data_IF_322795367905
#
_entry.id   IF_322795367905
#
_cell.length_a   1.000
_cell.length_b   1.000
_cell.length_c   1.000
_cell.angle_alpha   90.00
_cell.angle_beta   90.00
_cell.angle_gamma   90.00
#
_symmetry.space_group_name_H-M   'P 1'
#
loop_
_entity.id
_entity.type
_entity.pdbx_description
1 polymer ?
#
# COMPACT_ATOMS: atom_id res chain seq x y z
N UNK A 1 8.48 -13.83 -47.05
CA UNK A 1 9.12 -14.27 -45.90
C UNK A 1 7.83 -13.39 -45.04
N UNK A 2 6.96 -14.16 -43.76
CA UNK A 2 6.44 -13.37 -42.54
C UNK A 2 7.46 -13.30 -41.59
N UNK A 3 7.80 -11.79 -41.15
CA UNK A 3 8.50 -11.52 -40.01
C UNK A 3 8.05 -12.67 -38.89
N UNK A 4 9.01 -13.10 -38.15
CA UNK A 4 8.97 -14.18 -36.94
C UNK A 4 8.58 -12.77 -36.23
N UNK A 5 7.65 -12.54 -35.03
CA UNK A 5 7.38 -11.38 -34.15
C UNK A 5 8.89 -12.42 -32.98
N UNK A 6 9.35 -11.37 -32.22
CA UNK A 6 10.23 -11.87 -31.01
C UNK A 6 9.81 -12.70 -30.18
N UNK A 7 9.97 -13.94 -30.16
CA UNK A 7 9.68 -14.91 -28.88
C UNK A 7 9.68 -14.07 -27.66
N UNK A 8 8.43 -13.71 -26.97
CA UNK A 8 8.49 -13.55 -25.84
C UNK A 8 9.58 -14.23 -24.44
N UNK A 9 10.48 -13.88 -24.38
CA UNK A 9 11.65 -14.87 -23.43
C UNK A 9 10.67 -15.68 -22.15
N UNK A 10 10.44 -16.96 -22.40
CA UNK A 10 9.35 -17.32 -21.52
C UNK A 10 10.37 -17.72 -19.85
N UNK A 11 9.50 -16.28 -19.46
CA UNK A 11 9.97 -16.06 -17.85
C UNK A 11 10.04 -16.96 -16.81
N UNK A 12 10.09 -17.95 -16.99
CA UNK A 12 9.78 -19.73 -16.48
C UNK A 12 8.75 -19.36 -15.22
N UNK A 13 7.72 -18.76 -15.19
CA UNK A 13 6.99 -17.88 -14.37
C UNK A 13 5.53 -18.98 -14.80
N UNK A 14 4.75 -19.49 -13.59
CA UNK A 14 3.61 -19.91 -14.16
C UNK A 14 2.47 -19.12 -14.82
N UNK A 15 1.99 -19.85 -16.02
CA UNK A 15 0.96 -18.15 -16.53
C UNK A 15 -0.37 -19.30 -16.14
N UNK A 16 -0.93 -17.70 -16.40
CA UNK A 16 -2.47 -18.13 -15.76
C UNK A 16 -3.11 -18.82 -14.64
N UNK A 17 -2.71 -18.63 -13.49
CA UNK A 17 -2.44 -19.35 -12.28
C UNK A 17 -3.10 -18.20 -11.11
N UNK A 18 -3.23 -16.91 -11.51
CA UNK A 18 -3.74 -15.87 -10.90
C UNK A 18 -5.06 -15.37 -10.90
N UNK A 19 -6.02 -15.29 -10.64
CA UNK A 19 -7.16 -14.69 -10.97
C UNK A 19 -7.42 -13.81 -10.08
N UNK A 20 -8.35 -12.65 -10.79
CA UNK A 20 -8.41 -11.24 -11.09
C UNK A 20 -8.27 -11.06 -8.94
N UNK A 21 -9.53 -11.81 -8.52
CA UNK A 21 -8.94 -11.36 -6.43
C UNK A 21 -7.87 -11.96 -6.19
N UNK A 22 -6.78 -13.09 -6.66
CA UNK A 22 -5.39 -13.16 -6.21
C UNK A 22 -4.70 -11.86 -6.82
N UNK A 23 -4.80 -10.78 -7.64
CA UNK A 23 -4.09 -10.16 -8.41
C UNK A 23 -4.39 -8.52 -7.12
N UNK A 24 -6.04 -8.43 -7.30
CA UNK A 24 -6.43 -7.45 -6.18
C UNK A 24 -5.73 -7.29 -4.49
N UNK A 25 -6.26 -8.97 -4.13
CA UNK A 25 -5.42 -9.13 -2.78
C UNK A 25 -4.13 -8.65 -2.80
N UNK A 26 -3.53 -9.03 -3.75
CA UNK A 26 -1.99 -8.86 -3.77
C UNK A 26 -1.73 -7.20 -3.50
N UNK A 27 -2.30 -6.59 -4.22
CA UNK A 27 -1.98 -5.14 -3.90
C UNK A 27 -2.84 -4.29 -2.69
N UNK A 28 -4.11 -4.91 -2.14
CA UNK A 28 -4.95 -4.83 -0.68
C UNK A 28 -3.72 -4.74 -0.01
N UNK A 29 -2.97 -6.11 -0.22
CA UNK A 29 -2.07 -6.55 0.94
C UNK A 29 -1.60 -5.72 1.30
N UNK A 30 -0.36 -5.56 -0.08
CA UNK A 30 0.87 -4.67 -0.45
C UNK A 30 0.79 -2.91 -0.18
N UNK A 31 -0.68 -2.21 0.27
CA UNK A 31 -0.78 -1.08 0.65
C UNK A 31 -0.88 -1.61 1.71
N UNK A 32 -1.46 -2.78 2.76
CA UNK A 32 -1.69 -3.00 4.00
C UNK A 32 -2.82 -1.48 4.56
N UNK A 33 -4.16 -1.41 3.75
CA UNK A 33 -4.88 -0.47 4.75
C UNK A 33 -5.05 -0.15 6.08
N UNK A 34 -4.56 -1.33 6.85
CA UNK A 34 -5.18 -1.74 8.10
C UNK A 34 -3.52 -0.70 8.75
N UNK A 35 -2.47 -0.79 8.27
CA UNK A 35 -1.39 0.26 8.61
C UNK A 35 -1.64 1.78 8.85
N UNK A 36 -2.74 2.63 7.91
CA UNK A 36 -2.78 3.86 7.53
C UNK A 36 -3.96 3.87 8.85
N UNK A 37 -4.85 4.06 9.38
CA UNK A 37 -5.60 3.94 10.65
C UNK A 37 -4.62 4.21 11.64
N UNK A 38 -3.37 2.62 11.54
CA UNK A 38 -2.60 2.94 12.87
C UNK A 38 -1.51 3.93 13.09
N UNK A 39 -0.74 4.32 11.90
CA UNK A 39 0.65 4.71 11.77
C UNK A 39 -0.24 6.36 11.73
N UNK A 40 -0.65 6.64 10.17
CA UNK A 40 -0.49 7.88 9.51
C UNK A 40 -1.94 8.91 10.05
N UNK A 41 -3.39 7.63 10.38
CA UNK A 41 -4.02 8.52 10.60
C UNK A 41 -4.30 10.25 11.70
N UNK A 42 -3.53 9.45 13.00
CA UNK A 42 -3.28 9.91 14.19
C UNK A 42 -2.23 11.51 13.58
N UNK A 43 -1.34 11.28 12.69
CA UNK A 43 -0.15 12.13 12.22
C UNK A 43 -1.23 12.98 10.91
N UNK A 44 -1.50 12.77 10.05
CA UNK A 44 -2.35 13.48 9.51
C UNK A 44 -3.68 14.93 10.43
N UNK A 45 -4.27 13.97 11.55
CA UNK A 45 -4.97 14.70 12.02
C UNK A 45 -4.57 16.09 13.14
N UNK A 46 -2.99 15.55 13.64
CA UNK A 46 -2.55 16.71 14.31
C UNK A 46 -1.60 17.43 13.07
N UNK A 47 -1.64 17.37 11.93
CA UNK A 47 -1.09 18.31 11.30
C UNK A 47 -2.56 19.10 10.69
N UNK A 48 -3.02 19.20 10.28
CA UNK A 48 -4.51 19.67 9.54
C UNK A 48 -5.90 19.50 10.72
N UNK A 49 -6.10 18.87 11.52
CA UNK A 49 -7.24 18.83 12.69
C UNK A 49 -8.16 18.25 11.82
N UNK A 50 -9.13 19.07 11.39
CA UNK A 50 -10.63 18.96 10.82
C UNK A 50 -10.45 19.10 9.64
N UNK A 51 -9.38 19.01 8.77
CA UNK A 51 -8.90 19.20 7.74
C UNK A 51 -8.63 17.49 7.36
N UNK A 52 -8.58 16.67 7.98
CA UNK A 52 -8.05 15.49 7.54
C UNK A 52 -9.07 14.79 6.36
N UNK A 53 -10.42 14.51 6.67
CA UNK A 53 -11.43 13.84 5.69
C UNK A 53 -11.14 14.68 4.51
N UNK A 54 -10.66 15.78 4.63
CA UNK A 54 -11.19 16.15 3.16
C UNK A 54 -9.38 16.16 2.51
N UNK A 55 -8.28 16.04 3.04
CA UNK A 55 -7.23 15.38 2.97
C UNK A 55 -6.94 14.11 2.00
N UNK A 56 -7.48 13.12 2.92
CA UNK A 56 -7.78 12.03 2.24
C UNK A 56 -9.10 11.58 1.33
N UNK A 57 -9.90 12.50 1.40
CA UNK A 57 -10.51 12.95 -0.07
C UNK A 57 -9.70 13.27 -1.39
N UNK A 58 -9.45 14.20 -0.97
CA UNK A 58 -8.26 14.76 -2.37
C UNK A 58 -7.24 13.74 -2.34
N UNK A 59 -6.91 13.50 -1.30
CA UNK A 59 -5.85 12.35 -1.98
C UNK A 59 -6.44 11.07 -2.42
N UNK A 60 -7.48 10.78 -2.34
CA UNK A 60 -8.24 9.38 -3.12
C UNK A 60 -8.00 10.07 -4.46
N UNK A 61 -8.76 11.22 -4.88
CA UNK A 61 -8.65 11.43 -6.62
C UNK A 61 -7.84 11.51 -6.96
N UNK A 62 -6.47 12.14 -6.31
CA UNK A 62 -5.48 12.25 -6.92
C UNK A 62 -4.57 10.99 -7.38
N UNK A 63 -4.31 10.27 -6.23
CA UNK A 63 -4.60 8.30 -6.60
C UNK A 63 -5.01 7.76 -7.60
N UNK A 64 -6.44 8.08 -7.58
CA UNK A 64 -7.62 7.52 -8.37
C UNK A 64 -7.31 8.10 -10.34
N UNK A 65 -6.86 9.43 -10.43
CA UNK A 65 -6.44 10.25 -11.58
C UNK A 65 -5.16 8.67 -11.75
N UNK A 66 -4.40 9.18 -10.89
CA UNK A 66 -2.95 8.09 -10.92
C UNK A 66 -3.35 7.00 -11.49
N UNK A 67 -3.93 6.24 -10.93
CA UNK A 67 -4.48 4.72 -11.48
C UNK A 67 -5.01 4.58 -13.02
N UNK A 68 -5.71 5.96 -13.00
CA UNK A 68 -6.48 5.88 -14.46
C UNK A 68 -5.23 6.11 -15.60
N UNK A 69 -3.97 6.80 -15.09
CA UNK A 69 -2.74 6.90 -16.40
C UNK A 69 -2.60 5.57 -16.09
N UNK A 70 -2.21 4.86 -15.16
CA UNK A 70 -1.65 3.64 -14.96
C UNK A 70 -1.94 2.22 -15.70
N UNK A 71 -3.70 2.63 -15.75
CA UNK A 71 -4.27 1.42 -16.51
C UNK A 71 -4.06 1.78 -18.17
N UNK A 72 -3.93 3.08 -18.43
CA UNK A 72 -3.80 3.32 -20.22
C UNK A 72 -2.50 2.16 -20.65
N UNK A 73 -1.55 2.08 -19.45
CA UNK A 73 -0.33 1.58 -19.81
C UNK A 73 -0.84 -0.08 -19.72
N UNK A 74 -1.44 -0.16 -18.65
CA UNK A 74 -1.46 -1.89 -18.23
C UNK A 74 -2.69 -2.34 -19.34
N UNK A 75 -4.03 -1.82 -20.00
CA UNK A 75 -4.62 -2.43 -20.79
C UNK A 75 -3.37 -2.76 -22.50
N UNK A 76 -2.28 -2.55 -22.15
CA UNK A 76 -1.32 -2.11 -23.75
C UNK A 76 0.02 -3.14 -23.50
N UNK A 77 -0.17 -3.10 -22.34
CA UNK A 77 1.55 -3.95 -22.10
C UNK A 77 1.54 -4.57 -20.77
N UNK A 78 1.83 -6.35 -20.66
CA UNK A 78 2.04 -6.93 -19.72
C UNK A 78 3.49 -7.01 -19.81
N UNK A 79 3.96 -6.52 -18.56
CA UNK A 79 5.24 -6.67 -18.31
C UNK A 79 5.70 -7.04 -16.78
N UNK A 80 6.25 -7.63 -16.57
CA UNK A 80 6.81 -7.83 -14.70
C UNK A 80 7.05 -6.62 -14.11
N UNK A 81 7.99 -5.58 -15.16
CA UNK A 81 8.71 -4.78 -14.43
C UNK A 81 7.76 -3.64 -14.26
N UNK A 82 6.28 -3.39 -13.97
CA UNK A 82 5.17 -2.75 -13.81
C UNK A 82 5.71 -1.14 -14.23
N UNK A 83 5.74 -0.14 -13.63
CA UNK A 83 5.86 1.17 -13.92
C UNK A 83 7.25 1.95 -14.44
N UNK A 84 8.46 0.58 -14.13
CA UNK A 84 9.90 0.98 -14.50
C UNK A 84 9.58 0.66 -16.37
N UNK A 85 8.44 -0.59 -16.53
CA UNK A 85 8.32 -1.02 -18.22
C UNK A 85 7.58 -0.29 -18.71
N UNK A 86 6.68 0.65 -17.88
CA UNK A 86 5.58 1.44 -18.47
C UNK A 86 6.61 3.18 -19.13
N UNK A 87 7.58 3.67 -18.39
CA UNK A 87 8.37 5.04 -18.52
C UNK A 87 9.27 4.35 -19.51
N UNK A 88 9.86 3.18 -19.51
CA UNK A 88 10.71 3.04 -20.39
C UNK A 88 10.03 3.00 -21.75
N UNK A 89 9.29 2.36 -21.96
CA UNK A 89 8.16 2.27 -23.24
C UNK A 89 7.92 3.57 -23.51
N UNK A 90 7.58 4.04 -23.14
CA UNK A 90 6.66 5.86 -22.81
C UNK A 90 7.53 7.00 -23.48
N UNK A 91 8.59 7.07 -22.57
CA UNK A 91 9.37 7.77 -22.56
C UNK A 91 11.15 7.86 -22.99
N UNK A 92 11.24 6.32 -23.46
CA UNK A 92 12.61 5.62 -23.24
C UNK A 92 13.38 5.11 -22.11
N UNK A 93 14.44 4.60 -22.36
CA UNK A 93 15.26 3.84 -21.73
C UNK A 93 16.26 4.77 -20.23
N UNK A 94 16.63 5.80 -20.39
CA UNK A 94 16.99 6.68 -19.56
C UNK A 94 16.16 7.13 -18.44
N UNK A 95 14.99 7.48 -18.98
CA UNK A 95 14.07 7.77 -17.76
C UNK A 95 13.50 6.58 -17.63
N UNK A 96 13.33 5.72 -18.01
CA UNK A 96 12.75 4.48 -17.37
C UNK A 96 14.05 3.89 -16.51
N UNK A 97 15.25 4.15 -16.47
CA UNK A 97 15.91 3.88 -15.26
C UNK A 97 16.08 4.26 -14.06
N UNK A 98 15.38 5.90 -15.00
CA UNK A 98 15.66 6.40 -13.35
C UNK A 98 14.54 6.00 -12.56
N UNK A 99 13.29 6.31 -13.00
CA UNK A 99 12.13 5.44 -12.51
C UNK A 99 12.22 4.53 -11.90
N UNK A 100 13.19 3.09 -12.30
CA UNK A 100 13.98 1.84 -11.64
C UNK A 100 14.37 2.52 -10.18
N UNK A 101 15.13 3.21 -10.21
CA UNK A 101 15.89 3.58 -9.11
C UNK A 101 15.15 4.41 -8.52
N UNK A 102 14.35 5.20 -8.54
CA UNK A 102 13.26 6.08 -7.86
C UNK A 102 12.18 5.12 -7.18
N UNK A 103 12.27 4.10 -7.54
CA UNK A 103 11.28 2.69 -7.58
C UNK A 103 12.09 1.89 -6.05
N UNK A 104 13.28 1.60 -6.53
CA UNK A 104 13.96 0.99 -5.18
C UNK A 104 14.38 1.70 -4.21
N UNK A 105 15.02 2.96 -4.53
CA UNK A 105 14.77 3.63 -3.25
C UNK A 105 13.56 3.84 -2.43
N UNK A 106 12.46 4.73 -2.84
CA UNK A 106 11.22 4.08 -1.95
C UNK A 106 10.84 3.41 -1.78
N UNK A 107 11.23 1.73 -2.32
CA UNK A 107 10.75 0.69 -1.07
C UNK A 107 11.85 0.64 -0.07
N UNK A 108 12.70 1.03 -0.30
CA UNK A 108 13.54 1.29 0.75
C UNK A 108 13.43 1.74 2.10
N UNK A 109 13.31 3.05 1.34
CA UNK A 109 12.72 3.94 2.72
C UNK A 109 11.32 3.38 3.19
N UNK A 110 10.52 2.97 2.46
CA UNK A 110 9.33 2.67 3.20
C UNK A 110 9.49 1.00 4.09
N UNK A 111 10.17 0.47 3.92
CA UNK A 111 10.59 -0.65 4.38
C UNK A 111 11.28 -0.05 5.74
N UNK A 112 11.83 0.97 6.02
CA UNK A 112 12.54 1.17 6.91
C UNK A 112 11.16 1.78 7.69
N UNK A 113 10.59 2.56 7.12
CA UNK A 113 9.21 3.57 7.81
C UNK A 113 8.29 2.01 8.37
N UNK A 114 7.97 1.27 7.58
CA UNK A 114 7.67 0.28 8.41
C UNK A 114 8.22 -0.61 9.29
N UNK A 115 9.33 -1.21 9.16
CA UNK A 115 10.08 -1.73 10.66
C UNK A 115 9.93 -0.42 11.51
N UNK A 116 10.45 0.40 11.53
CA UNK A 116 10.04 2.03 12.42
C UNK A 116 8.85 2.00 13.64
N UNK A 117 7.74 1.63 12.12
CA UNK A 117 6.17 1.32 13.08
C UNK A 117 6.11 0.14 13.96
N UNK A 118 6.55 -0.87 13.19
CA UNK A 118 6.34 -2.42 13.60
C UNK A 118 7.48 -1.87 15.54
N UNK A 119 8.35 -1.94 15.59
CA UNK A 119 9.15 -1.61 16.51
C UNK A 119 8.33 -0.50 17.66
N UNK A 120 7.87 0.24 17.09
CA UNK A 120 7.03 1.37 18.18
C UNK A 120 5.18 0.79 19.09
N UNK A 121 4.90 -0.13 17.99
CA UNK A 121 4.32 -1.05 18.63
C UNK A 121 4.54 -2.15 19.32
N UNK A 122 5.60 -2.91 19.17
CA UNK A 122 6.49 -3.59 19.98
C UNK A 122 6.59 -3.40 20.85
N UNK A 123 6.88 -1.84 21.37
CA UNK A 123 7.36 -1.18 22.73
C UNK A 123 6.27 -1.04 23.35
N UNK A 124 5.00 -0.23 22.19
CA UNK A 124 4.17 0.28 23.59
C UNK A 124 3.22 -1.19 23.94
N UNK A 125 3.15 -2.23 23.22
CA UNK A 125 2.54 -3.98 23.68
C UNK A 125 3.41 -4.53 24.68
N UNK A 126 4.63 -4.22 24.40
CA UNK A 126 5.95 -4.70 25.90
C UNK A 126 5.63 -3.71 27.00
N UNK A 127 5.66 -2.82 26.51
CA UNK A 127 5.09 -1.39 27.77
C UNK A 127 4.23 -2.02 28.83
N UNK A 128 2.99 -2.12 27.90
CA UNK A 128 1.81 -2.35 28.78
C UNK A 128 1.73 -4.09 29.48
N UNK A 129 2.89 -4.68 28.77
CA UNK A 129 2.58 -6.37 29.35
C UNK A 129 3.72 -6.69 30.25
N UNK A 130 4.98 -6.00 29.91
CA UNK A 130 6.54 -6.30 31.04
C UNK A 130 6.67 -5.05 32.26
N UNK A 131 6.27 -3.56 31.34
CA UNK A 131 6.07 -2.33 32.03
C UNK A 131 7.34 -1.63 31.46
N UNK A 132 7.91 -0.25 31.64
CA UNK A 132 8.83 0.57 31.35
C UNK A 132 10.20 -0.01 31.67
N UNK A 133 10.75 -0.18 30.36
CA UNK A 133 11.89 -1.50 30.51
C UNK A 133 12.49 -2.20 29.03
N UNK A 134 11.25 -2.08 28.13
CA UNK A 134 11.60 -2.58 26.69
C UNK A 134 11.95 -1.05 26.09
N UNK A 135 13.48 -0.97 26.34
CA UNK A 135 13.38 0.48 25.72
C UNK A 135 14.92 0.14 24.58
N UNK A 136 14.90 1.31 24.03
CA UNK A 136 16.49 1.56 23.13
C UNK A 136 17.16 0.26 22.35
N UNK A 137 18.29 -0.32 23.13
CA UNK A 137 18.39 -1.79 22.48
C UNK A 137 17.58 -2.91 22.11
N UNK A 138 16.70 -3.20 22.61
CA UNK A 138 15.38 -4.80 23.17
C UNK A 138 15.10 -4.03 21.66
N UNK A 139 14.42 -2.51 21.18
CA UNK A 139 13.68 -2.13 20.78
C UNK A 139 14.14 -2.50 19.25
N UNK A 140 15.34 -1.82 19.03
CA UNK A 140 16.38 -2.11 17.93
C UNK A 140 16.49 -3.65 17.37
N UNK A 141 16.84 -4.67 18.60
CA UNK A 141 16.75 -6.35 18.35
C UNK A 141 15.41 -6.71 17.72
N UNK A 142 13.99 -6.11 18.36
CA UNK A 142 12.78 -6.71 18.25
C UNK A 142 12.72 -5.94 16.36
N UNK A 143 13.71 -5.10 15.95
CA UNK A 143 13.40 -4.31 14.63
C UNK A 143 14.27 -5.46 13.81
N UNK A 144 15.01 -5.56 14.09
CA UNK A 144 16.26 -6.71 13.42
C UNK A 144 15.37 -8.09 13.01
N UNK A 145 15.09 -8.46 14.31
CA UNK A 145 14.26 -9.61 14.50
C UNK A 145 13.16 -9.85 13.24
N UNK A 146 12.78 -8.55 13.11
CA UNK A 146 10.91 -8.53 12.55
C UNK A 146 11.41 -8.31 10.89
N UNK A 147 12.52 -7.60 10.66
CA UNK A 147 12.98 -7.83 9.28
C UNK A 147 13.62 -8.90 9.10
N UNK A 148 14.57 -9.58 9.86
CA UNK A 148 15.19 -10.83 9.53
C UNK A 148 14.10 -12.05 8.99
N UNK A 149 12.76 -12.10 10.09
CA UNK A 149 11.71 -13.06 9.81
C UNK A 149 10.73 -12.66 8.42
N UNK A 150 10.67 -11.42 8.37
CA UNK A 150 10.15 -10.60 6.84
C UNK A 150 11.07 -11.40 5.69
N UNK A 151 12.29 -10.89 5.39
CA UNK A 151 13.06 -11.51 5.19
C UNK A 151 13.07 -13.23 4.52
N UNK A 152 13.37 -13.94 5.74
CA UNK A 152 13.60 -15.07 5.71
C UNK A 152 12.33 -15.80 5.22
N UNK A 153 10.80 -15.50 5.30
CA UNK A 153 9.27 -16.20 5.12
C UNK A 153 9.32 -15.49 3.25
N UNK A 154 10.05 -14.17 3.05
CA UNK A 154 10.06 -13.70 1.28
C UNK A 154 10.87 -14.90 1.12
N UNK A 155 12.34 -15.46 1.16
CA UNK A 155 13.19 -15.99 0.69
C UNK A 155 12.38 -17.60 0.58
N UNK A 156 11.75 -17.99 1.69
CA UNK A 156 11.56 -19.50 1.65
C UNK A 156 10.44 -19.90 0.42
N UNK A 157 8.73 -18.85 0.88
CA UNK A 157 8.32 -19.15 0.05
C UNK A 157 6.91 -17.82 -0.36
N UNK A 158 7.22 -17.51 -1.49
CA UNK A 158 6.56 -16.22 -1.75
C UNK A 158 4.84 -16.34 -2.13
N UNK A 159 4.43 -17.15 -2.17
CA UNK A 159 3.25 -17.57 -1.86
C UNK A 159 2.49 -17.68 -0.67
N UNK A 160 3.46 -18.49 0.37
CA UNK A 160 2.69 -18.79 2.17
C UNK A 160 3.37 -16.82 2.54
N UNK A 161 4.07 -16.17 1.82
CA UNK A 161 4.01 -14.91 2.56
C UNK A 161 2.55 -13.60 2.36
N UNK A 162 2.56 -14.33 0.66
CA UNK A 162 1.09 -13.35 0.50
C UNK A 162 -0.16 -13.42 0.98
N UNK A 163 -0.33 -15.38 1.39
CA UNK A 163 -1.05 -15.55 1.91
C UNK A 163 -1.18 -14.98 3.15
N UNK A 164 -0.13 -15.24 4.11
CA UNK A 164 -0.13 -14.88 5.27
C UNK A 164 -0.29 -13.19 5.44
N UNK A 165 -0.04 -12.61 4.65
CA UNK A 165 -0.08 -11.31 4.75
C UNK A 165 -1.20 -10.67 4.40
N UNK A 166 -2.50 -11.31 3.31
CA UNK A 166 -3.26 -11.50 3.41
C UNK A 166 -4.44 -11.77 4.61
N UNK A 167 -3.77 -12.60 5.07
CA UNK A 167 -4.73 -13.07 6.23
C UNK A 167 -4.68 -12.35 7.06
N UNK A 168 -3.70 -11.91 7.91
CA UNK A 168 -3.28 -10.55 8.93
C UNK A 168 -4.30 -9.37 8.55
N UNK A 169 -3.83 -9.12 7.31
CA UNK A 169 -4.73 -8.01 7.09
C UNK A 169 -6.03 -7.82 6.77
N UNK A 170 -6.73 -8.91 6.51
CA UNK A 170 -8.31 -9.12 6.38
C UNK A 170 -8.38 -9.27 8.44
N UNK A 171 -7.91 -9.85 9.06
CA UNK A 171 -8.13 -9.79 10.41
C UNK A 171 -7.96 -8.38 11.16
N UNK A 172 -6.91 -7.42 10.71
CA UNK A 172 -6.86 -6.41 10.92
C UNK A 172 -7.93 -5.45 10.75
N UNK A 173 -8.40 -5.10 9.42
CA UNK A 173 -8.96 -4.69 9.01
C UNK A 173 -11.07 -5.12 9.65
N UNK A 174 -11.12 -6.03 9.94
CA UNK A 174 -11.80 -6.83 10.85
C UNK A 174 -11.87 -6.66 12.09
N UNK A 175 -11.15 -6.42 13.10
CA UNK A 175 -10.99 -5.58 14.51
C UNK A 175 -10.71 -4.05 14.06
N UNK A 176 -10.56 -3.80 13.15
CA UNK A 176 -10.35 -2.28 13.55
C UNK A 176 -12.07 -2.06 13.38
N UNK A 177 -12.41 -2.15 12.50
CA UNK A 177 -14.18 -2.15 11.81
C UNK A 177 -14.86 -2.50 13.06
N UNK A 178 -14.48 -3.61 13.84
CA UNK A 178 -15.33 -3.77 15.17
C UNK A 178 -15.28 -2.74 16.08
N UNK A 179 -13.72 -2.20 16.34
CA UNK A 179 -13.52 -1.49 17.33
C UNK A 179 -14.36 -0.36 16.61
N UNK A 180 -14.11 -0.08 15.78
CA UNK A 180 -14.76 1.18 15.59
C UNK A 180 -16.63 1.03 15.30
N UNK A 181 -16.99 0.11 15.23
CA UNK A 181 -18.17 -0.09 15.89
C UNK A 181 -18.74 -0.50 16.64
N UNK A 182 -18.52 -0.97 17.40
CA UNK A 182 -18.36 -1.34 18.48
C UNK A 182 -18.32 0.34 19.59
N UNK A 183 -17.41 1.58 19.40
CA UNK A 183 -17.21 2.68 19.77
C UNK A 183 -18.75 3.21 19.55
N UNK A 184 -18.83 3.57 18.05
CA UNK A 184 -19.84 4.05 17.73
C UNK A 184 -21.26 3.57 18.30
N UNK A 185 -21.49 2.38 18.64
CA UNK A 185 -22.77 1.53 19.30
C UNK A 185 -22.79 2.33 20.51
N UNK A 186 -21.68 2.48 21.41
CA UNK A 186 -21.58 2.33 23.06
C UNK A 186 -21.60 4.26 23.50
N UNK A 187 -21.31 4.57 22.42
CA UNK A 187 -21.46 6.58 22.88
C UNK A 187 -22.39 7.14 21.59
N UNK A 188 -23.14 6.33 21.13
CA UNK A 188 -24.16 7.07 19.72
C UNK A 188 -22.99 7.78 19.33
N UNK A 189 -24.00 8.72 18.37
CA UNK A 189 -23.39 9.12 16.61
C UNK A 189 -23.31 10.19 17.41
N UNK A 190 -21.95 10.17 17.89
CA UNK A 190 -21.73 11.92 18.64
C UNK A 190 -20.68 12.43 16.76
N UNK A 191 -21.83 12.86 15.85
CA UNK A 191 -21.51 13.87 15.14
C UNK A 191 -21.07 15.49 15.64
N UNK A 192 -19.81 15.36 16.11
CA UNK A 192 -19.62 16.74 16.10
C UNK A 192 -19.58 17.85 14.79
N UNK A 193 -20.44 18.88 14.79
CA UNK A 193 -20.33 19.27 13.80
C UNK A 193 -19.08 20.13 13.69
N UNK A 194 -18.18 20.49 14.80
CA UNK A 194 -17.02 20.76 14.88
C UNK A 194 -16.28 20.21 13.51
N UNK A 195 -16.04 19.12 13.89
CA UNK A 195 -15.61 18.03 12.95
C UNK A 195 -15.37 18.50 11.02
N UNK A 196 -17.22 19.13 11.03
CA UNK A 196 -17.46 19.26 9.66
C UNK A 196 -16.50 20.82 9.53
N UNK A 197 -16.48 21.57 10.42
CA UNK A 197 -15.93 22.80 10.33
C UNK A 197 -14.45 23.04 9.91
N UNK A 198 -14.01 23.09 9.16
CA UNK A 198 -12.94 23.76 8.61
C UNK A 198 -11.78 24.65 9.44
N UNK A 199 -12.05 25.05 10.53
CA UNK A 199 -11.73 25.53 11.38
C UNK A 199 -10.20 25.76 11.55
N UNK A 200 -9.22 26.81 11.57
CA UNK A 200 -8.04 26.26 11.61
C UNK A 200 -6.92 25.50 10.23
N UNK A 201 -7.93 25.51 9.77
CA UNK A 201 -7.86 24.21 8.83
C UNK A 201 -7.08 25.40 7.42
N UNK A 202 -5.63 25.15 6.81
CA UNK A 202 -5.22 26.18 5.74
C UNK A 202 -4.65 25.15 4.62
N UNK A 203 -4.66 25.79 3.50
CA UNK A 203 -4.40 25.14 2.60
C UNK A 203 -2.69 24.18 2.35
N UNK A 204 -2.13 24.86 3.25
CA UNK A 204 -0.78 24.53 3.44
C UNK A 204 -0.47 23.21 4.50
N UNK A 205 -1.61 23.08 5.10
CA UNK A 205 -1.68 22.25 6.05
C UNK A 205 -2.52 21.09 5.36
N UNK A 206 -3.27 21.16 4.52
CA UNK A 206 -4.14 19.79 3.89
C UNK A 206 -3.14 19.44 2.85
N UNK A 207 -2.29 20.29 2.45
CA UNK A 207 -1.01 20.01 1.29
C UNK A 207 -0.27 19.13 1.99
N UNK A 208 0.50 19.76 3.33
CA UNK A 208 1.44 18.60 4.06
C UNK A 208 0.27 17.11 4.66
N UNK A 209 -0.36 17.32 5.09
CA UNK A 209 -1.15 16.22 5.24
C UNK A 209 -1.66 15.30 3.96
N UNK A 210 -2.05 15.63 2.40
CA UNK A 210 -2.33 15.24 1.93
C UNK A 210 -0.93 14.25 1.76
N UNK A 211 0.25 14.74 1.92
CA UNK A 211 1.70 13.60 1.42
C UNK A 211 1.62 12.51 2.14
N UNK A 212 1.17 12.84 3.30
CA UNK A 212 0.90 11.15 4.37
C UNK A 212 0.04 10.75 3.90
N UNK A 213 -1.15 11.47 3.29
CA UNK A 213 -2.47 10.54 2.69
C UNK A 213 -2.12 9.97 1.45
N UNK A 214 -1.39 10.03 0.63
CA UNK A 214 -1.03 9.25 -0.28
C UNK A 214 0.21 8.76 -0.68
N UNK A 215 0.72 8.60 0.70
CA UNK A 215 2.09 7.65 1.32
C UNK A 215 0.75 6.26 1.96
N UNK A 216 -0.46 6.13 2.13
CA UNK A 216 -1.36 5.28 2.41
C UNK A 216 -1.75 4.67 1.56
N UNK A 217 -1.88 4.81 -0.10
CA UNK A 217 -2.18 4.42 -0.79
C UNK A 217 -0.75 3.61 -2.09
N UNK A 218 0.51 3.62 -1.28
CA UNK A 218 1.72 3.48 -1.91
C UNK A 218 1.07 1.36 -2.17
N UNK A 219 2.05 0.76 -3.15
CA UNK A 219 2.14 -0.50 -3.32
C UNK A 219 0.28 -1.19 -4.04
N UNK A 220 -0.46 0.08 -4.67
CA UNK A 220 -1.58 0.35 -5.20
C UNK A 220 -0.86 -0.89 -6.44
N UNK A 221 0.30 -0.78 -7.09
CA UNK A 221 0.62 -0.64 -8.15
C UNK A 221 1.20 -2.48 -8.23
N UNK A 222 1.01 -2.94 -6.97
CA UNK A 222 2.17 -4.00 -6.81
C UNK A 222 1.09 -5.26 -8.56
N UNK A 223 0.04 -4.96 -8.04
CA UNK A 223 -0.93 -6.16 -8.96
C UNK A 223 0.01 -6.21 -10.54
N UNK A 224 0.64 -4.92 -10.59
CA UNK A 224 1.34 -4.90 -12.52
C UNK A 224 2.05 -5.84 -12.79
N UNK A 225 3.25 -6.01 -11.45
CA UNK A 225 4.20 -7.36 -11.71
C UNK A 225 3.75 -8.50 -11.68
N UNK A 226 2.52 -8.80 -11.63
CA UNK A 226 2.00 -9.90 -11.59
C UNK A 226 1.56 -10.73 -13.29
N UNK A 227 2.14 -9.79 -13.96
CA UNK A 227 1.64 -9.67 -15.47
C UNK A 227 1.41 -11.04 -16.45
N UNK A 228 2.95 -11.70 -15.80
CA UNK A 228 2.74 -13.20 -16.44
C UNK A 228 1.94 -14.38 -15.65
N UNK A 229 1.66 -14.47 -14.53
CA UNK A 229 0.64 -15.07 -14.04
C UNK A 229 -0.68 -14.97 -13.73
N UNK A 230 -0.87 -13.87 -14.03
CA UNK A 230 -2.14 -13.09 -14.08
C UNK A 230 -3.06 -13.63 -15.55
N UNK A 231 -4.19 -14.47 -14.99
CA UNK A 231 -5.67 -15.00 -15.91
C UNK A 231 -5.94 -13.31 -17.14
N UNK A 232 -6.07 -13.38 -17.75
CA UNK A 232 -6.60 -12.15 -18.90
C UNK A 232 -5.80 -10.79 -18.17
N UNK A 233 -4.39 -10.59 -18.24
CA UNK A 233 -3.47 -9.71 -17.64
C UNK A 233 -3.93 -8.18 -17.96
N UNK A 234 -4.18 -7.93 -19.08
CA UNK A 234 -5.09 -6.72 -19.68
C UNK A 234 -6.38 -6.27 -19.44
N UNK A 235 -6.77 -7.38 -18.80
CA UNK A 235 -8.02 -6.77 -18.15
C UNK A 235 -7.98 -6.95 -16.42
N UNK A 236 -7.53 -7.98 -16.02
CA UNK A 236 -7.67 -8.26 -14.79
C UNK A 236 -6.80 -7.40 -13.96
N UNK A 237 -5.30 -6.97 -14.19
CA UNK A 237 -4.43 -5.83 -14.00
C UNK A 237 -5.16 -4.56 -13.21
N UNK A 238 -5.61 -3.58 -14.93
CA UNK A 238 -5.98 -2.68 -14.87
C UNK A 238 -7.41 -2.71 -13.59
N UNK A 239 -8.44 -3.37 -13.79
CA UNK A 239 -9.42 -3.63 -12.97
C UNK A 239 -9.10 -3.89 -11.42
N UNK A 240 -8.07 -4.35 -11.25
CA UNK A 240 -7.11 -4.56 -9.61
C UNK A 240 -6.57 -3.04 -9.22
N UNK A 241 -6.01 -2.88 -10.13
CA UNK A 241 -5.38 -1.25 -9.83
C UNK A 241 -6.56 -0.44 -9.41
N UNK A 242 -7.63 0.04 -9.90
CA UNK A 242 -8.67 0.58 -10.21
C UNK A 242 -9.73 0.50 -8.79
N UNK A 243 -10.02 -0.79 -8.09
CA UNK A 243 -10.66 -1.52 -7.42
C UNK A 243 -10.12 -1.47 -6.17
N UNK A 244 -8.53 -1.56 -6.41
CA UNK A 244 -7.70 -1.29 -4.95
C UNK A 244 -7.76 -0.17 -4.25
N UNK A 245 -7.70 0.83 -5.47
CA UNK A 245 -7.77 2.54 -4.89
C UNK A 245 -9.13 3.00 -4.66
N UNK A 246 -10.09 2.47 -5.24
CA UNK A 246 -11.39 2.89 -4.76
C UNK A 246 -11.68 2.18 -3.23
N UNK A 247 -11.29 0.81 -2.99
CA UNK A 247 -11.30 0.03 -2.09
C UNK A 247 -11.22 0.42 -0.14
N UNK A 248 -9.29 0.97 -0.96
CA UNK A 248 -8.76 1.10 0.40
C UNK A 248 -9.30 2.92 0.46
N UNK A 249 -9.81 3.71 -0.15
CA UNK A 249 -10.43 5.27 -0.15
C UNK A 249 -11.76 5.05 0.66
N UNK A 250 -12.27 3.98 0.44
CA UNK A 250 -13.14 4.11 1.24
C UNK A 250 -13.24 3.39 2.41
N UNK A 251 -12.49 2.77 3.01
CA UNK A 251 -11.78 2.10 3.56
C UNK A 251 -11.55 3.53 4.89
#
# INVERSE_FOLDING_TARGET
>A
MPSEAPALAESGLRKDCLGFWHIAAQSVANIAPSATPALVVSLIYGLTGNGSWLAYVLATAIMLLVALNVNQFARRSVSPGSLYTFVAQGLGPTLGVISGWSMVIAYLIIGGAVLAGCANYVTVVAHALIGPGFDGPLTVGAMIAAALGAWYIAYRDVKLSTQLMLLIEFASIVLIMTLSFAFFFKRGAVLDPAQLMLSGVTPVSIGHAMVLAIFSYVGFESAASLGHEAMDPLRSIPRSVLFTVVAVGAY
#
